data_IF_660983044114
#
_entry.id   IF_660983044114
#
_cell.length_a   1.000
_cell.length_b   1.000
_cell.length_c   1.000
_cell.angle_alpha   90.00
_cell.angle_beta   90.00
_cell.angle_gamma   90.00
#
_symmetry.space_group_name_H-M   'P 1'
#
loop_
_entity.id
_entity.type
_entity.pdbx_description
1 polymer ?
#
# COMPACT_ATOMS: atom_id res chain seq x y z
N UNK A 1 -2.33 -9.42 -13.23
CA UNK A 1 -1.67 -9.34 -12.38
C UNK A 1 -1.89 -10.88 -11.13
N UNK A 2 -0.39 -11.49 -11.00
CA UNK A 2 -0.57 -12.35 -10.30
C UNK A 2 -0.34 -12.27 -8.29
N UNK A 3 -0.91 -13.75 -7.83
CA UNK A 3 -1.19 -13.25 -6.54
C UNK A 3 -0.96 -14.71 -6.28
N UNK A 4 -0.14 -14.82 -4.95
CA UNK A 4 0.08 -16.46 -4.46
C UNK A 4 -1.60 -16.10 -3.50
N UNK A 5 -1.98 -17.40 -3.93
CA UNK A 5 -2.98 -17.90 -2.81
C UNK A 5 -2.70 -17.81 -1.16
N UNK A 6 -3.63 -18.10 -0.35
CA UNK A 6 -3.50 -17.94 0.95
C UNK A 6 -2.72 -19.08 1.64
N UNK A 7 -2.30 -19.62 1.85
CA UNK A 7 -1.12 -20.70 2.85
C UNK A 7 -2.09 -21.37 3.65
N UNK A 8 -3.06 -21.15 4.00
CA UNK A 8 -4.13 -21.39 4.91
C UNK A 8 -5.44 -21.97 5.18
N UNK A 9 -6.15 -23.03 5.04
CA UNK A 9 -7.36 -23.12 4.53
C UNK A 9 -7.55 -23.70 3.15
N UNK A 10 -8.96 -24.71 3.29
CA UNK A 10 -9.19 -25.64 2.04
C UNK A 10 -9.26 -24.55 0.47
N UNK A 11 -9.59 -24.79 -0.05
CA UNK A 11 -10.00 -24.61 -1.81
C UNK A 11 -10.77 -23.05 -1.47
N UNK A 12 -12.09 -23.23 -0.98
CA UNK A 12 -12.86 -22.46 -1.16
C UNK A 12 -12.44 -21.12 -0.14
N UNK A 13 -11.69 -21.19 1.18
CA UNK A 13 -11.22 -20.67 2.07
C UNK A 13 -10.16 -19.62 1.52
N UNK A 14 -9.25 -20.55 0.16
CA UNK A 14 -8.02 -19.86 -0.55
C UNK A 14 -8.75 -18.09 -1.60
N UNK A 15 -9.60 -19.44 -1.72
CA UNK A 15 -10.34 -18.65 -3.13
C UNK A 15 -11.38 -17.27 -2.58
N UNK A 16 -12.13 -17.16 -1.44
CA UNK A 16 -13.06 -16.25 -0.40
C UNK A 16 -12.04 -15.46 -0.02
N UNK A 17 -11.03 -15.55 0.37
CA UNK A 17 -9.93 -15.07 0.85
C UNK A 17 -9.10 -13.82 -0.46
N UNK A 18 -9.07 -14.07 -1.64
CA UNK A 18 -9.31 -13.01 -2.88
C UNK A 18 -10.26 -12.51 -2.92
N UNK A 19 -11.69 -12.51 -3.22
CA UNK A 19 -12.53 -12.13 -3.08
C UNK A 19 -13.05 -11.48 -2.21
N UNK A 20 -12.95 -11.27 -0.66
CA UNK A 20 -12.89 -10.28 0.07
C UNK A 20 -12.17 -9.43 -0.04
N UNK A 21 -10.77 -9.53 -0.54
CA UNK A 21 -9.93 -8.25 -0.69
C UNK A 21 -10.61 -6.98 -2.08
N UNK A 22 -10.95 -8.17 -3.01
CA UNK A 22 -12.05 -7.78 -4.64
C UNK A 22 -13.44 -7.19 -4.39
N UNK A 23 -13.77 -6.65 -3.21
CA UNK A 23 -15.50 -6.58 -3.23
C UNK A 23 -15.68 -5.41 -3.90
N UNK A 24 -14.87 -4.04 -4.14
CA UNK A 24 -14.92 -3.08 -4.42
C UNK A 24 -14.59 -2.73 -6.15
N UNK A 25 -14.08 -3.73 -6.31
CA UNK A 25 -13.55 -4.05 -8.22
C UNK A 25 -14.78 -4.37 -8.99
N UNK A 26 -13.96 -3.66 -10.30
CA UNK A 26 -15.39 -4.18 -11.18
C UNK A 26 -15.82 -5.50 -11.41
N UNK A 27 -16.94 -5.90 -11.85
CA UNK A 27 -17.13 -7.04 -12.29
C UNK A 27 -17.39 -8.15 -13.46
N UNK A 28 -16.30 -7.21 -14.68
CA UNK A 28 -15.88 -7.89 -15.46
C UNK A 28 -14.10 -7.98 -15.49
N UNK A 29 -13.61 -8.06 -14.05
CA UNK A 29 -12.57 -8.40 -13.86
C UNK A 29 -12.32 -10.32 -13.82
N UNK A 30 -11.51 -10.65 -15.11
CA UNK A 30 -10.99 -12.17 -15.19
C UNK A 30 -10.39 -12.41 -13.91
N UNK A 31 -10.60 -13.38 -12.92
CA UNK A 31 -10.02 -14.21 -12.29
C UNK A 31 -9.69 -15.65 -12.78
N UNK A 32 -8.17 -16.08 -12.52
CA UNK A 32 -7.80 -17.41 -13.05
C UNK A 32 -7.10 -18.22 -12.08
N UNK A 33 -7.52 -19.26 -11.70
CA UNK A 33 -7.50 -19.81 -10.44
C UNK A 33 -6.12 -20.84 -11.11
N UNK A 34 -4.87 -21.35 -10.33
CA UNK A 34 -4.34 -22.00 -10.77
C UNK A 34 -3.81 -23.01 -9.73
N UNK A 35 -3.85 -24.71 -9.88
CA UNK A 35 -3.96 -25.39 -8.58
C UNK A 35 -2.50 -26.10 -8.68
N UNK A 36 -2.23 -26.97 -7.53
CA UNK A 36 -1.26 -27.67 -7.19
C UNK A 36 -1.20 -28.59 -7.90
N UNK A 37 0.10 -29.18 -8.64
CA UNK A 37 0.55 -30.19 -9.03
C UNK A 37 -0.45 -30.57 -10.41
N UNK A 38 -0.86 -29.31 -11.49
CA UNK A 38 -1.70 -29.63 -12.80
C UNK A 38 -1.96 -28.69 -13.55
N UNK A 39 -1.67 -28.73 -14.52
CA UNK A 39 -1.91 -27.73 -15.52
C UNK A 39 -3.10 -27.17 -15.48
N UNK A 40 -4.44 -27.80 -15.11
CA UNK A 40 -5.70 -27.44 -15.15
C UNK A 40 -6.18 -26.16 -14.32
N UNK A 41 -6.66 -25.32 -14.96
CA UNK A 41 -6.96 -23.99 -14.10
C UNK A 41 -8.59 -23.86 -14.49
N UNK A 42 -9.24 -23.26 -13.50
CA UNK A 42 -10.17 -22.44 -13.23
C UNK A 42 -10.41 -20.99 -13.97
N UNK A 43 -11.41 -20.33 -14.67
CA UNK A 43 -11.21 -19.25 -15.22
C UNK A 43 -13.02 -18.56 -14.82
N UNK A 44 -13.66 -17.59 -14.20
CA UNK A 44 -14.24 -17.06 -14.34
C UNK A 44 -14.35 -15.46 -14.27
N UNK A 45 -15.67 -14.92 -14.35
CA UNK A 45 -15.85 -13.27 -14.20
C UNK A 45 -16.21 -12.59 -12.74
N UNK A 46 -15.55 -11.71 -12.48
CA UNK A 46 -15.63 -11.50 -10.83
C UNK A 46 -17.12 -11.87 -10.21
N UNK A 47 -18.02 -11.22 -11.53
CA UNK A 47 -19.63 -11.53 -10.84
C UNK A 47 -20.05 -12.90 -10.90
N UNK A 48 -19.51 -13.48 -12.15
CA UNK A 48 -19.73 -15.14 -11.40
C UNK A 48 -19.25 -15.77 -10.71
N UNK A 49 -18.04 -15.30 -9.85
CA UNK A 49 -17.33 -15.69 -9.03
C UNK A 49 -17.83 -15.03 -7.07
N UNK A 50 -18.00 -14.31 -7.62
CA UNK A 50 -18.97 -13.60 -6.17
C UNK A 50 -20.73 -14.63 -5.83
N UNK A 51 -21.40 -14.53 -7.17
CA UNK A 51 -22.74 -15.25 -7.25
C UNK A 51 -22.16 -16.79 -6.89
N UNK A 52 -21.82 -17.81 -7.50
CA UNK A 52 -21.09 -18.89 -7.43
C UNK A 52 -19.31 -18.88 -7.02
N UNK A 53 -18.96 -19.44 -5.47
CA UNK A 53 -17.75 -20.01 -5.70
C UNK A 53 -17.54 -21.02 -6.59
N UNK A 54 -18.37 -21.78 -6.92
CA UNK A 54 -18.23 -23.05 -7.54
C UNK A 54 -17.43 -23.14 -9.08
N UNK A 55 -17.95 -22.26 -9.81
CA UNK A 55 -16.86 -21.56 -10.92
C UNK A 55 -15.75 -21.42 -10.93
N UNK A 56 -14.89 -20.95 -9.60
CA UNK A 56 -13.52 -20.87 -9.38
C UNK A 56 -12.90 -22.19 -9.18
N UNK A 57 -13.72 -22.95 -8.51
CA UNK A 57 -13.09 -24.45 -8.35
C UNK A 57 -13.00 -25.50 -9.49
N UNK A 58 -11.94 -26.15 -9.63
CA UNK A 58 -11.52 -27.11 -10.60
C UNK A 58 -12.72 -28.33 -10.34
N UNK A 59 -13.23 -28.46 -11.94
CA UNK A 59 -14.58 -29.24 -11.89
C UNK A 59 -14.07 -30.68 -11.38
N UNK A 60 -13.13 -31.31 -12.23
CA UNK A 60 -12.27 -32.35 -12.07
C UNK A 60 -12.23 -32.86 -10.62
N UNK A 61 -11.82 -31.80 -9.70
CA UNK A 61 -11.56 -31.92 -8.29
C UNK A 61 -11.69 -30.54 -7.82
N UNK A 62 -12.68 -30.37 -7.07
CA UNK A 62 -13.45 -29.75 -5.90
C UNK A 62 -11.96 -28.99 -4.76
N UNK A 63 -11.94 -30.28 -4.05
CA UNK A 63 -10.82 -29.92 -3.06
C UNK A 63 -9.53 -29.95 -3.53
N UNK A 64 -8.95 -29.77 -4.55
CA UNK A 64 -7.73 -29.17 -5.15
C UNK A 64 -7.37 -27.90 -4.80
N UNK A 65 -5.87 -27.72 -3.71
CA UNK A 65 -6.02 -26.15 -3.63
C UNK A 65 -5.12 -25.33 -4.55
N UNK A 66 -5.44 -24.29 -4.60
CA UNK A 66 -5.19 -23.04 -4.89
C UNK A 66 -3.54 -22.47 -4.66
N UNK A 67 -2.79 -22.44 -5.63
CA UNK A 67 -1.46 -22.05 -5.26
C UNK A 67 -1.40 -20.75 -5.55
N UNK A 68 -1.89 -20.02 -7.17
CA UNK A 68 -2.12 -18.54 -7.47
C UNK A 68 -2.61 -18.05 -8.04
N UNK A 69 -3.20 -17.02 -7.92
CA UNK A 69 -4.36 -16.20 -8.87
C UNK A 69 -3.83 -15.12 -9.86
N UNK A 70 -4.60 -15.62 -10.67
CA UNK A 70 -4.14 -14.03 -11.92
C UNK A 70 -5.37 -13.39 -12.45
N UNK A 71 -5.23 -11.78 -12.12
CA UNK A 71 -6.24 -11.17 -12.03
C UNK A 71 -6.08 -10.19 -13.14
N UNK A 72 -6.95 -10.44 -14.40
CA UNK A 72 -6.99 -9.39 -15.77
C UNK A 72 -8.42 -8.86 -15.61
N UNK A 73 -7.70 -7.45 -16.36
CA UNK A 73 -8.72 -6.81 -17.03
C UNK A 73 -8.82 -6.76 -18.46
N UNK A 74 -9.96 -6.59 -18.93
CA UNK A 74 -9.95 -6.08 -20.44
C UNK A 74 -11.08 -5.44 -21.13
N UNK A 75 -10.19 -4.08 -21.11
CA UNK A 75 -11.02 -3.47 -21.82
C UNK A 75 -10.58 -2.85 -23.23
N UNK A 76 -11.92 -2.14 -23.74
CA UNK A 76 -11.28 -1.76 -25.39
C UNK A 76 -10.41 -0.74 -25.60
N UNK A 77 -8.97 -0.64 -26.09
CA UNK A 77 -7.97 0.38 -25.78
C UNK A 77 -8.17 1.43 -26.84
N UNK A 78 -9.26 1.67 -27.03
CA UNK A 78 -9.79 2.68 -28.23
C UNK A 78 -8.98 2.70 -29.86
N UNK A 79 -9.67 3.61 -30.55
CA UNK A 79 -9.40 3.14 -32.08
C UNK A 79 -8.56 4.81 -32.58
N UNK A 80 -8.74 5.94 -32.07
CA UNK A 80 -8.44 7.20 -31.97
C UNK A 80 -7.08 7.75 -31.90
N UNK A 81 -6.45 8.21 -32.95
CA UNK A 81 -5.19 8.82 -33.12
C UNK A 81 -5.05 10.05 -32.07
N UNK A 82 -4.17 10.31 -31.48
CA UNK A 82 -3.49 11.27 -30.96
C UNK A 82 -3.56 11.27 -29.41
N UNK A 83 -3.61 12.98 -28.67
CA UNK A 83 -3.56 12.32 -27.31
C UNK A 83 -5.29 12.12 -26.57
N UNK A 84 -6.22 12.60 -27.46
CA UNK A 84 -7.87 12.83 -27.23
C UNK A 84 -8.16 11.65 -26.66
N UNK A 85 -9.07 11.74 -25.59
CA UNK A 85 -10.36 10.71 -25.19
C UNK A 85 -10.62 9.92 -26.70
N UNK A 86 -10.35 8.19 -25.74
CA UNK A 86 -10.54 7.19 -27.52
C UNK A 86 -9.65 7.19 -28.02
N UNK A 87 -8.26 7.72 -27.71
CA UNK A 87 -7.14 7.07 -28.14
C UNK A 87 -6.60 6.27 -27.49
N UNK A 88 -5.62 5.67 -28.24
CA UNK A 88 -4.98 4.11 -27.13
C UNK A 88 -4.10 4.85 -26.58
N UNK A 89 -3.67 5.72 -26.63
CA UNK A 89 -2.22 6.30 -25.28
C UNK A 89 -3.26 7.03 -24.40
N UNK A 90 -4.16 7.34 -24.40
CA UNK A 90 -5.20 7.84 -23.62
C UNK A 90 -5.83 7.14 -22.38
N UNK A 91 -6.62 6.09 -23.18
CA UNK A 91 -7.03 5.13 -22.31
C UNK A 91 -6.15 3.89 -21.65
N UNK A 92 -4.89 3.62 -22.64
CA UNK A 92 -3.81 3.19 -21.56
C UNK A 92 -3.13 3.63 -20.37
N UNK A 93 -3.04 4.87 -20.37
CA UNK A 93 -3.17 5.39 -19.18
C UNK A 93 -4.36 5.17 -18.09
N UNK A 94 -5.54 5.58 -18.50
CA UNK A 94 -6.59 5.92 -18.06
C UNK A 94 -6.67 4.04 -17.60
N UNK A 95 -7.06 3.25 -18.47
CA UNK A 95 -7.13 1.75 -17.79
C UNK A 95 -5.71 1.47 -16.78
N UNK A 96 -5.04 1.91 -16.69
CA UNK A 96 -3.56 1.38 -15.95
C UNK A 96 -3.77 2.16 -14.86
N UNK A 97 -3.84 3.37 -14.74
CA UNK A 97 -4.49 4.16 -13.53
C UNK A 97 -5.73 3.35 -12.94
N UNK A 98 -6.80 3.25 -13.15
CA UNK A 98 -7.95 2.65 -12.42
C UNK A 98 -7.72 1.29 -12.15
N UNK A 99 -6.88 0.28 -12.72
CA UNK A 99 -6.91 -1.18 -12.46
C UNK A 99 -6.08 -1.06 -11.50
N UNK A 100 -4.89 -0.41 -11.04
CA UNK A 100 -4.05 0.05 -10.33
C UNK A 100 -4.69 0.36 -8.64
N UNK A 101 -5.76 1.58 -8.75
CA UNK A 101 -6.33 1.80 -7.61
C UNK A 101 -7.63 0.92 -7.18
N UNK A 102 -8.49 0.10 -8.31
CA UNK A 102 -9.34 -0.74 -8.15
C UNK A 102 -8.77 -2.08 -7.66
N UNK A 103 -8.01 -2.78 -8.13
CA UNK A 103 -7.47 -4.04 -8.06
C UNK A 103 -6.16 -3.99 -7.29
N UNK A 104 -5.00 -3.64 -7.83
CA UNK A 104 -3.49 -3.69 -7.38
C UNK A 104 -3.29 -3.03 -5.85
N UNK A 105 -4.15 -1.37 -5.24
CA UNK A 105 -3.70 -0.86 -4.14
C UNK A 105 -4.45 -2.44 -3.26
N UNK A 106 -6.16 -2.62 -3.51
CA UNK A 106 -6.84 -3.65 -2.60
C UNK A 106 -6.17 -5.03 -2.32
N UNK A 107 -5.20 -5.49 -3.02
CA UNK A 107 -5.31 -6.92 -2.82
C UNK A 107 -3.54 -7.01 -2.21
N UNK A 108 -3.64 -7.30 -0.80
CA UNK A 108 -2.59 -7.99 -0.54
C UNK A 108 -2.04 -9.16 -0.14
N UNK A 109 -0.64 -9.35 -0.14
CA UNK A 109 -0.15 -10.36 0.07
C UNK A 109 -0.54 -11.16 1.14
N UNK A 110 -1.01 -12.23 1.43
CA UNK A 110 -0.97 -13.42 2.38
C UNK A 110 0.54 -13.26 3.46
N UNK A 111 0.01 -12.83 4.59
CA UNK A 111 0.52 -13.07 6.21
C UNK A 111 -0.05 -14.01 7.20
N UNK A 112 1.26 -14.80 7.43
CA UNK A 112 0.64 -15.69 8.56
C UNK A 112 -0.10 -15.13 9.57
N UNK A 113 -0.72 -15.62 10.50
CA UNK A 113 -1.19 -14.76 11.75
C UNK A 113 -0.50 -14.45 12.81
N UNK A 114 -0.25 -13.44 12.99
CA UNK A 114 0.62 -13.21 13.99
C UNK A 114 0.96 -13.74 15.34
N UNK A 115 1.83 -14.49 15.94
CA UNK A 115 2.00 -15.16 17.33
C UNK A 115 1.51 -14.49 18.41
N UNK A 116 0.48 -14.78 19.43
CA UNK A 116 0.01 -14.36 20.52
C UNK A 116 0.93 -14.94 20.79
N UNK A 117 1.66 -14.00 22.17
CA UNK A 117 2.63 -13.67 23.10
C UNK A 117 1.66 -14.57 24.32
N UNK A 118 1.92 -16.23 24.69
CA UNK A 118 1.58 -16.87 26.39
C UNK A 118 1.62 -15.57 27.27
N UNK A 119 0.49 -14.79 27.91
CA UNK A 119 0.18 -14.12 29.03
C UNK A 119 1.50 -14.73 30.02
N UNK A 120 2.38 -14.51 30.13
CA UNK A 120 3.01 -14.74 31.50
C UNK A 120 4.56 -14.12 31.20
N UNK A 121 4.42 -12.90 31.58
CA UNK A 121 5.53 -12.01 31.97
C UNK A 121 5.12 -11.65 33.08
N UNK A 122 4.93 -11.94 34.44
CA UNK A 122 4.40 -11.04 35.53
C UNK A 122 6.27 -10.50 35.54
N UNK A 123 5.53 -9.20 35.13
CA UNK A 123 6.88 -8.27 35.90
C UNK A 123 6.48 -7.98 37.03
N UNK A 124 7.00 -8.62 38.07
CA UNK A 124 6.94 -8.60 39.66
C UNK A 124 6.98 -6.76 39.90
N UNK A 125 6.15 -5.84 39.64
CA UNK A 125 6.26 -4.66 39.57
C UNK A 125 7.27 -4.52 41.09
N UNK A 126 8.80 -4.42 41.49
CA UNK A 126 9.88 -4.15 42.42
C UNK A 126 9.02 -2.99 43.17
N UNK A 127 8.80 -3.45 44.25
CA UNK A 127 7.94 -2.12 45.34
C UNK A 127 8.82 -0.78 45.16
N UNK A 128 8.28 0.41 44.68
CA UNK A 128 8.72 1.40 44.45
C UNK A 128 8.88 2.26 45.95
N UNK A 129 10.51 2.03 45.71
CA UNK A 129 10.81 2.73 47.57
C UNK A 129 10.82 4.21 47.61
N UNK A 130 9.39 4.06 47.77
CA UNK A 130 9.34 5.73 48.18
C UNK A 130 9.81 5.60 49.64
N UNK A 131 10.99 6.17 49.82
CA UNK A 131 11.36 6.91 50.93
C UNK A 131 11.29 8.48 50.73
N UNK A 132 10.15 8.56 50.96
CA UNK A 132 10.38 10.14 51.53
C UNK A 132 11.93 11.10 51.85
N UNK A 133 12.40 11.51 50.54
CA UNK A 133 13.30 12.47 50.48
C UNK A 133 12.84 13.99 51.17
N UNK A 134 12.77 14.06 52.48
CA UNK A 134 12.72 15.64 53.09
C UNK A 134 13.96 16.46 52.55
N UNK A 135 13.37 17.00 51.99
CA UNK A 135 13.53 18.44 50.96
C UNK A 135 14.13 19.83 52.08
N UNK A 136 15.38 19.38 52.22
CA UNK A 136 16.14 19.94 53.51
C UNK A 136 16.46 21.82 52.11
N UNK A 137 15.50 22.20 52.58
CA UNK A 137 15.63 23.80 52.00
C UNK A 137 16.51 24.73 51.54
N UNK A 138 17.94 23.86 51.84
CA UNK A 138 19.30 24.95 51.97
C UNK A 138 20.28 24.64 51.05
N UNK A 139 19.96 24.09 49.86
CA UNK A 139 20.89 23.97 48.86
C UNK A 139 20.79 25.19 47.62
N UNK A 140 20.91 26.09 47.75
CA UNK A 140 21.37 27.61 46.64
C UNK A 140 21.10 26.82 45.32
N UNK A 141 20.36 27.33 44.73
CA UNK A 141 20.40 26.93 42.58
C UNK A 141 21.37 28.03 42.86
N UNK A 142 22.82 27.40 41.73
CA UNK A 142 23.40 28.76 41.16
C UNK A 142 22.39 29.19 40.13
N UNK A 143 22.27 30.77 40.51
CA UNK A 143 21.71 31.41 39.74
C UNK A 143 22.14 31.60 38.08
N UNK A 144 21.27 31.42 36.73
CA UNK A 144 21.79 31.35 35.88
C UNK A 144 20.99 32.66 35.63
N UNK A 145 22.26 33.52 35.25
CA UNK A 145 21.95 34.81 34.19
C UNK A 145 20.82 35.02 33.38
N UNK A 146 19.86 35.62 33.50
CA UNK A 146 18.78 36.02 32.79
C UNK A 146 19.10 36.80 31.64
N UNK A 147 19.98 36.65 30.80
CA UNK A 147 19.91 37.81 30.12
C UNK A 147 20.66 37.19 28.41
N UNK A 148 20.63 36.40 27.94
CA UNK A 148 21.31 35.46 27.22
C UNK A 148 20.67 35.62 26.03
N UNK A 149 19.25 36.38 25.86
CA UNK A 149 18.63 36.20 24.82
C UNK A 149 17.50 37.32 24.19
N UNK A 150 18.44 38.25 24.42
CA UNK A 150 18.74 39.38 23.15
C UNK A 150 19.76 39.86 22.95
N UNK A 151 19.59 39.99 21.85
CA UNK A 151 19.38 40.63 20.61
C UNK A 151 20.45 40.62 19.60
N UNK A 152 20.40 40.59 18.14
CA UNK A 152 21.01 40.62 17.14
C UNK A 152 20.37 40.57 15.93
N UNK A 153 19.50 41.41 15.42
CA UNK A 153 19.56 42.14 13.97
C UNK A 153 20.95 42.20 13.12
N UNK A 154 21.09 41.30 12.30
CA UNK A 154 22.45 41.74 11.54
C UNK A 154 21.49 41.82 10.05
N UNK A 155 21.43 43.07 9.48
CA UNK A 155 20.54 43.88 8.85
C UNK A 155 22.34 44.08 8.37
N UNK A 156 22.85 43.39 8.07
CA UNK A 156 24.10 43.94 6.60
C UNK A 156 24.49 43.18 5.72
N UNK A 157 23.20 41.94 5.20
CA UNK A 157 23.25 41.38 3.67
C UNK A 157 22.41 42.07 2.69
N UNK A 158 22.00 43.55 2.86
CA UNK A 158 21.42 44.33 1.76
C UNK A 158 21.82 45.34 1.57
N UNK A 159 22.95 45.80 0.38
CA UNK A 159 22.64 46.59 -0.68
C UNK A 159 23.93 46.67 -1.07
N UNK A 160 23.88 46.74 -2.58
CA UNK A 160 24.91 47.01 -3.85
C UNK A 160 25.42 45.97 -4.14
N UNK A 161 25.29 45.40 -5.44
CA UNK A 161 25.06 46.15 -6.57
C UNK A 161 24.57 45.44 -8.13
N UNK A 162 23.78 45.91 -8.98
CA UNK A 162 24.11 45.74 -10.54
C UNK A 162 23.63 44.51 -11.23
N UNK A 163 23.41 44.04 -11.76
CA UNK A 163 22.85 43.21 -12.73
C UNK A 163 23.22 43.56 -13.92
N UNK A 164 24.11 42.89 -14.74
CA UNK A 164 23.11 42.64 -15.77
C UNK A 164 22.20 41.60 -16.61
N UNK A 165 21.40 41.41 -17.19
CA UNK A 165 20.96 41.47 -18.55
C UNK A 165 21.43 40.63 -19.12
N UNK A 166 20.69 39.20 -19.77
CA UNK A 166 20.74 38.56 -20.88
C UNK A 166 19.64 38.61 -21.12
N UNK A 167 19.22 39.05 -21.91
CA UNK A 167 18.21 38.58 -23.05
C UNK A 167 19.03 38.82 -24.63
N UNK A 168 18.32 37.73 -25.41
CA UNK A 168 18.80 37.54 -26.26
C UNK A 168 20.02 36.97 -27.27
N UNK A 169 20.32 36.01 -27.60
CA UNK A 169 20.66 35.74 -28.95
C UNK A 169 21.02 34.54 -29.05
N UNK A 170 19.93 33.12 -30.06
CA UNK A 170 20.27 32.75 -30.70
C UNK A 170 20.66 33.40 -32.00
N UNK A 171 22.16 32.62 -32.59
CA UNK A 171 21.73 31.99 -34.08
C UNK A 171 22.56 30.59 -34.07
N UNK A 172 22.15 29.55 -35.08
CA UNK A 172 22.80 28.70 -36.22
C UNK A 172 24.05 28.62 -36.16
N UNK A 173 24.34 27.16 -36.11
CA UNK A 173 25.25 26.19 -37.15
C UNK A 173 24.35 25.12 -36.74
#
# INVERSE_FOLDING_TARGET
MQVRAAKDGRARTRINWLLRQLRDAPDDLRITVKFARTRATASALLDAARADLSTLLLPEDAKREPTMFEVADTDDMGIKRGTSSGSFVAETQTQMLAFYGDVVQQVQKWAPKTPKLSKSLDFEAAPSPAKEIEVSSDNLLPEFPHSAYLDDNDESLRRRDSSPSYRDANPLE
#
